data_IF_183226966803
#
_entry.id   IF_183226966803
#
_cell.length_a   1.000
_cell.length_b   1.000
_cell.length_c   1.000
_cell.angle_alpha   90.00
_cell.angle_beta   90.00
_cell.angle_gamma   90.00
#
_symmetry.space_group_name_H-M   'P 1'
#
loop_
_entity.id
_entity.type
_entity.pdbx_description
1 polymer ?
#
# COMPACT_ATOMS: atom_id res chain seq x y z
N UNK A 1 51.67 -10.84 18.15
CA UNK A 1 50.23 -11.99 17.59
C UNK A 1 50.42 -13.38 17.69
N UNK A 2 50.18 -14.05 18.64
CA UNK A 2 49.66 -15.24 18.65
C UNK A 2 49.08 -15.58 17.53
N UNK A 3 49.15 -17.03 17.37
CA UNK A 3 48.59 -17.71 16.53
C UNK A 3 46.92 -17.75 16.38
N UNK A 4 47.39 -18.15 17.95
CA UNK A 4 45.34 -17.98 18.45
C UNK A 4 44.90 -16.63 18.23
N UNK A 5 45.39 -15.54 18.08
CA UNK A 5 45.42 -14.00 18.72
C UNK A 5 44.45 -14.12 16.84
N UNK A 6 45.18 -14.38 15.72
CA UNK A 6 44.96 -14.36 14.32
C UNK A 6 43.26 -15.37 14.52
N UNK A 7 43.68 -16.19 14.39
CA UNK A 7 42.67 -17.19 14.46
C UNK A 7 41.04 -16.87 15.48
N UNK A 8 40.77 -16.13 16.43
CA UNK A 8 39.79 -15.66 16.78
C UNK A 8 39.02 -14.25 15.90
N UNK A 9 40.64 -13.54 15.36
CA UNK A 9 39.79 -12.30 14.56
C UNK A 9 39.46 -12.98 13.30
N UNK A 10 40.03 -13.85 13.03
CA UNK A 10 38.77 -14.96 11.75
C UNK A 10 37.80 -14.82 12.03
N UNK A 11 37.40 -16.07 13.11
CA UNK A 11 36.24 -16.10 13.57
C UNK A 11 35.23 -15.26 13.83
N UNK A 12 35.85 -13.72 14.32
CA UNK A 12 35.36 -12.68 14.86
C UNK A 12 34.26 -12.05 13.22
N UNK A 13 35.42 -12.12 12.40
CA UNK A 13 35.12 -11.42 10.74
C UNK A 13 33.97 -12.38 9.94
N UNK A 14 34.14 -13.71 10.17
CA UNK A 14 33.30 -14.70 9.72
C UNK A 14 31.55 -14.33 10.43
N UNK A 15 31.77 -14.37 11.68
CA UNK A 15 30.40 -14.38 12.68
C UNK A 15 29.66 -12.96 11.71
N UNK A 16 30.59 -11.86 11.71
CA UNK A 16 30.18 -10.60 11.26
C UNK A 16 29.63 -10.48 10.15
N UNK A 17 29.73 -11.44 8.71
CA UNK A 17 29.10 -11.69 7.70
C UNK A 17 27.42 -12.49 7.52
N UNK A 18 27.16 -12.48 8.74
CA UNK A 18 25.83 -13.41 9.07
C UNK A 18 25.46 -12.26 9.59
N UNK A 19 25.13 -10.90 9.52
CA UNK A 19 24.37 -9.78 9.99
C UNK A 19 23.61 -9.93 8.39
N UNK A 20 22.57 -10.79 8.26
CA UNK A 20 21.34 -10.41 7.31
C UNK A 20 20.20 -9.34 8.05
N UNK A 21 19.60 -8.82 7.32
CA UNK A 21 18.96 -7.63 7.59
C UNK A 21 18.47 -7.13 8.59
N UNK A 22 18.76 -5.74 9.22
CA UNK A 22 18.38 -5.51 10.49
C UNK A 22 17.31 -4.38 10.69
N UNK A 23 16.48 -3.91 9.47
CA UNK A 23 15.37 -3.73 9.93
C UNK A 23 14.11 -3.90 9.62
N UNK A 24 12.90 -3.34 10.23
CA UNK A 24 11.69 -4.18 9.91
C UNK A 24 11.47 -4.09 8.69
N UNK A 25 10.72 -5.46 8.16
CA UNK A 25 10.05 -6.09 7.17
C UNK A 25 8.61 -4.56 6.84
N UNK A 26 7.91 -4.40 6.12
CA UNK A 26 6.91 -3.41 5.70
C UNK A 26 6.09 -3.48 4.27
N UNK A 27 5.03 -3.01 4.46
CA UNK A 27 4.14 -3.06 3.14
C UNK A 27 3.02 -1.44 3.39
N UNK A 28 3.97 -0.85 2.21
CA UNK A 28 3.55 0.86 2.22
C UNK A 28 2.34 0.72 0.77
N UNK A 29 1.46 1.25 1.02
CA UNK A 29 0.26 1.29 0.01
C UNK A 29 -0.53 2.78 0.22
N UNK A 30 -0.39 3.27 -1.39
CA UNK A 30 -0.54 4.82 -1.02
C UNK A 30 -2.21 4.42 -2.51
N UNK A 31 -2.91 4.96 -2.05
CA UNK A 31 -4.68 5.13 -2.94
C UNK A 31 -4.69 7.11 -3.17
N UNK A 32 -4.28 7.04 -4.26
CA UNK A 32 -4.62 9.02 -4.49
C UNK A 32 -5.73 8.73 -5.47
N UNK A 33 -6.64 9.04 -4.78
CA UNK A 33 -8.22 9.32 -5.52
C UNK A 33 -7.92 10.58 -6.43
N UNK A 34 -8.53 10.28 -7.72
CA UNK A 34 -8.16 11.52 -9.10
C UNK A 34 -9.68 11.75 -9.52
N UNK A 35 -10.50 10.76 -9.74
CA UNK A 35 -11.67 10.74 -10.48
C UNK A 35 -13.05 9.92 -9.46
N UNK A 36 -14.14 10.53 -9.77
CA UNK A 36 -14.99 9.41 -9.18
C UNK A 36 -16.76 9.93 -9.88
N UNK A 37 -17.56 8.90 -10.82
CA UNK A 37 -18.15 8.87 -11.39
C UNK A 37 -19.61 7.51 -11.34
N UNK A 38 -20.29 7.84 -11.62
CA UNK A 38 -21.74 6.80 -11.40
C UNK A 38 -20.99 5.55 -10.88
N UNK A 39 -20.16 5.75 -9.32
CA UNK A 39 -20.85 4.41 -8.16
C UNK A 39 -18.89 3.99 -8.38
N UNK A 40 -17.61 4.23 -9.43
CA UNK A 40 -16.75 3.69 -9.57
C UNK A 40 -15.46 5.36 -9.34
N UNK A 41 -14.80 4.93 -8.69
CA UNK A 41 -13.64 5.50 -8.23
C UNK A 41 -12.04 5.43 -9.03
N UNK A 42 -11.53 6.21 -9.60
CA UNK A 42 -10.48 6.12 -10.26
C UNK A 42 -9.25 6.50 -8.66
N UNK A 43 -8.15 5.68 -8.90
CA UNK A 43 -7.42 5.93 -8.19
C UNK A 43 -6.01 6.05 -8.88
N UNK A 44 -4.41 6.61 -7.76
CA UNK A 44 -3.54 6.48 -8.69
C UNK A 44 -2.90 5.95 -7.60
N UNK A 45 -1.94 4.86 -8.10
CA UNK A 45 -1.29 3.80 -6.82
C UNK A 45 -0.31 4.35 -6.66
N UNK A 46 0.62 3.79 -5.44
CA UNK A 46 2.18 3.47 -5.30
C UNK A 46 1.75 2.06 -4.39
N UNK A 47 3.10 1.31 -4.49
CA UNK A 47 2.87 0.30 -3.59
C UNK A 47 4.28 -0.38 -3.75
N UNK A 48 5.10 -0.85 -2.54
CA UNK A 48 6.05 -1.08 -1.99
C UNK A 48 5.92 -2.27 -0.71
N UNK A 49 6.86 -3.61 -1.34
CA UNK A 49 6.96 -4.29 -0.08
C UNK A 49 8.30 -4.81 0.10
N UNK A 50 8.74 -4.41 1.71
CA UNK A 50 9.89 -5.07 1.84
C UNK A 50 10.09 -5.94 2.89
N UNK A 51 10.12 -7.51 2.48
CA UNK A 51 9.94 -8.88 3.42
C UNK A 51 10.87 -8.89 3.41
N UNK A 52 12.66 -8.37 3.35
CA UNK A 52 13.23 -8.83 4.17
C UNK A 52 13.86 -8.32 5.33
N UNK A 53 13.44 -6.74 5.37
CA UNK A 53 13.35 -5.70 6.58
C UNK A 53 15.08 -5.58 5.75
N UNK A 54 14.99 -5.43 4.82
CA UNK A 54 16.82 -5.07 4.31
C UNK A 54 16.38 -3.15 4.19
N UNK A 55 17.53 -2.30 4.48
CA UNK A 55 18.05 -0.81 4.55
C UNK A 55 18.52 -1.05 3.26
N UNK A 56 17.96 -1.53 1.96
CA UNK A 56 18.27 -1.03 0.80
C UNK A 56 16.99 -0.72 0.14
N UNK A 57 17.55 -0.33 -1.22
CA UNK A 57 16.30 0.22 -2.49
C UNK A 57 15.33 -1.48 -2.39
N UNK A 58 14.11 -0.92 -2.41
CA UNK A 58 13.29 -1.71 -2.82
C UNK A 58 12.63 -1.67 -4.16
N UNK A 59 11.94 -2.32 -4.87
CA UNK A 59 11.38 -2.00 -5.79
C UNK A 59 9.79 -1.81 -5.61
N UNK A 60 9.75 -0.42 -6.21
CA UNK A 60 8.62 0.41 -6.26
C UNK A 60 7.69 0.62 -7.37
N UNK A 61 6.27 0.34 -7.32
CA UNK A 61 5.67 0.28 -8.57
C UNK A 61 4.25 1.29 -8.48
N UNK A 62 4.09 1.73 -9.74
CA UNK A 62 3.55 2.98 -9.61
C UNK A 62 2.01 1.93 -10.79
N UNK A 63 0.88 2.68 -10.98
CA UNK A 63 -0.41 2.44 -11.76
C UNK A 63 -1.53 2.90 -11.57
N UNK A 64 -2.22 2.51 -11.68
CA UNK A 64 -4.39 2.99 -11.66
C UNK A 64 -4.75 1.64 -11.00
N UNK A 65 -5.81 2.57 -10.40
CA UNK A 65 -6.91 1.27 -9.81
C UNK A 65 -8.17 1.63 -10.06
N UNK A 66 -9.32 1.09 -10.27
CA UNK A 66 -10.33 1.65 -10.36
C UNK A 66 -11.05 0.68 -10.16
N UNK A 67 -11.89 1.14 -8.97
CA UNK A 67 -13.06 0.51 -7.60
C UNK A 67 -14.25 0.94 -8.08
N UNK A 68 -15.52 -0.31 -8.40
CA UNK A 68 -16.82 0.32 -7.89
C UNK A 68 -17.73 -0.15 -6.41
N UNK A 69 -18.50 0.54 -6.66
CA UNK A 69 -19.43 0.45 -4.89
C UNK A 69 -20.39 -1.26 -5.54
N UNK A 70 -20.24 -1.62 -6.76
CA UNK A 70 -20.50 -3.24 -6.45
C UNK A 70 -19.31 -4.28 -6.53
N UNK A 71 -18.01 -3.71 -5.84
CA UNK A 71 -17.23 -4.15 -5.45
C UNK A 71 -16.50 -5.11 -6.98
N UNK A 72 -16.75 -4.44 -7.79
CA UNK A 72 -15.84 -4.43 -9.46
C UNK A 72 -13.88 -3.85 -8.83
N UNK A 73 -12.86 -4.57 -9.61
CA UNK A 73 -11.64 -3.82 -8.84
C UNK A 73 -10.85 -4.52 -10.12
N UNK A 74 -10.12 -2.85 -10.49
CA UNK A 74 -9.16 -3.05 -12.09
C UNK A 74 -8.10 -2.12 -11.87
N UNK A 75 -6.63 -3.67 -11.28
CA UNK A 75 -5.20 -2.86 -11.45
C UNK A 75 -4.77 -2.87 -12.97
N UNK A 76 -3.90 -1.64 -12.79
CA UNK A 76 -3.57 -1.51 -14.60
C UNK A 76 -2.21 -0.40 -13.83
N UNK A 77 -0.99 -1.54 -14.29
CA UNK A 77 0.58 -1.34 -13.86
C UNK A 77 0.81 -0.34 -14.95
N UNK A 78 1.62 0.68 -15.02
CA UNK A 78 1.95 2.04 -15.07
C UNK A 78 3.72 1.76 -15.11
N UNK A 79 4.18 1.76 -14.06
CA UNK A 79 5.91 1.80 -13.82
C UNK A 79 6.21 1.06 -12.33
N UNK A 80 7.56 0.31 -13.09
CA UNK A 80 7.88 -0.32 -12.06
C UNK A 80 8.98 0.35 -11.87
N UNK A 81 9.89 0.82 -10.85
CA UNK A 81 11.61 1.09 -10.84
C UNK A 81 11.86 -0.19 -9.97
N UNK A 82 12.39 -1.00 -10.48
CA UNK A 82 13.16 -2.32 -9.90
C UNK A 82 14.25 -1.77 -9.05
N UNK A 83 14.65 -2.90 -8.21
CA UNK A 83 15.45 -2.77 -7.03
C UNK A 83 17.16 -3.16 -7.72
N UNK A 84 18.00 -2.74 -8.16
CA UNK A 84 19.19 -2.68 -8.31
C UNK A 84 19.75 -4.09 -8.10
N UNK A 85 20.37 -4.70 -9.23
CA UNK A 85 21.02 -5.61 -8.94
C UNK A 85 21.79 -6.14 -8.01
N UNK A 86 22.18 -7.73 -6.86
CA UNK A 86 23.07 -7.20 -6.07
C UNK A 86 24.32 -8.91 -5.95
N UNK A 87 25.17 -8.43 -5.76
CA UNK A 87 26.13 -6.39 -5.38
C UNK A 87 25.76 -5.98 -6.68
N UNK A 88 25.42 -4.61 -6.32
CA UNK A 88 25.13 -3.64 -7.35
C UNK A 88 26.00 -2.65 -7.12
N UNK A 89 26.60 -1.77 -8.24
CA UNK A 89 27.61 -0.70 -8.55
C UNK A 89 26.76 0.26 -7.59
N UNK A 90 27.76 1.39 -7.09
CA UNK A 90 27.27 2.39 -6.57
C UNK A 90 26.45 3.76 -7.43
N UNK A 91 27.20 3.33 -8.72
CA UNK A 91 26.20 4.11 -9.79
C UNK A 91 25.27 3.40 -10.34
N UNK A 92 24.28 1.75 -10.20
CA UNK A 92 23.02 1.17 -10.54
C UNK A 92 22.25 2.13 -9.35
N UNK A 93 22.82 1.95 -8.14
CA UNK A 93 22.35 2.95 -7.04
C UNK A 93 21.77 4.02 -7.04
N UNK A 94 22.45 4.49 -7.46
CA UNK A 94 21.98 6.29 -7.76
C UNK A 94 21.40 6.33 -8.94
N UNK A 95 21.48 5.64 -10.08
CA UNK A 95 20.40 5.75 -10.83
C UNK A 95 19.06 5.14 -10.68
N UNK A 96 18.77 4.19 -9.86
CA UNK A 96 18.02 3.75 -9.17
C UNK A 96 16.64 4.92 -8.48
N UNK A 97 17.18 5.93 -7.39
CA UNK A 97 17.08 6.63 -6.81
C UNK A 97 16.25 7.67 -7.59
N UNK A 98 17.66 8.06 -8.99
CA UNK A 98 17.04 9.04 -9.56
C UNK A 98 15.89 8.84 -10.27
N UNK A 99 15.74 7.65 -11.10
CA UNK A 99 14.26 7.03 -11.19
C UNK A 99 13.73 6.97 -10.77
N UNK A 100 13.58 7.17 -9.29
CA UNK A 100 12.20 6.56 -7.83
C UNK A 100 11.90 8.17 -8.01
N UNK A 101 12.54 9.00 -7.60
CA UNK A 101 12.81 10.73 -7.86
C UNK A 101 12.20 11.16 -8.72
N UNK A 102 11.76 10.35 -9.74
CA UNK A 102 11.23 11.03 -11.51
C UNK A 102 9.77 10.41 -11.07
N UNK A 103 9.74 9.32 -11.02
CA UNK A 103 9.07 8.47 -11.02
C UNK A 103 7.40 8.94 -9.85
N UNK A 104 8.00 9.96 -9.01
CA UNK A 104 7.29 10.07 -7.92
C UNK A 104 6.65 11.61 -7.83
N UNK A 105 7.57 12.27 -9.00
CA UNK A 105 7.26 13.34 -9.41
C UNK A 105 6.01 13.38 -9.92
N UNK A 106 6.35 12.45 -11.45
CA UNK A 106 4.95 12.47 -12.18
C UNK A 106 4.17 12.18 -11.42
N UNK A 107 3.98 10.98 -11.07
CA UNK A 107 3.07 10.28 -9.98
C UNK A 107 2.36 11.65 -8.92
N UNK A 108 2.73 12.45 -8.56
CA UNK A 108 2.64 13.91 -7.64
C UNK A 108 1.73 14.41 -8.72
N UNK A 109 1.89 15.19 -10.11
CA UNK A 109 1.65 15.61 -10.84
C UNK A 109 0.08 15.64 -10.89
N UNK A 110 -0.28 16.96 -11.01
CA UNK A 110 -1.42 16.97 -11.18
C UNK A 110 -2.27 16.19 -12.94
N UNK A 111 -3.22 15.37 -12.98
CA UNK A 111 -3.45 14.40 -14.00
C UNK A 111 -3.63 15.32 -15.45
N UNK A 112 -3.09 14.94 -16.29
CA UNK A 112 -3.55 16.11 -17.90
C UNK A 112 -4.32 15.05 -18.32
N UNK A 113 -5.87 15.92 -18.63
CA UNK A 113 -6.68 15.18 -18.91
C UNK A 113 -6.97 15.35 -20.66
N UNK A 114 -5.84 15.95 -20.85
CA UNK A 114 -6.14 16.43 -22.67
C UNK A 114 -5.23 15.20 -23.44
N UNK A 115 -4.01 14.68 -22.59
CA UNK A 115 -3.39 13.91 -22.73
C UNK A 115 -2.67 12.93 -21.81
N UNK A 116 -3.50 12.08 -21.39
CA UNK A 116 -3.24 11.31 -20.33
C UNK A 116 -2.55 10.18 -20.40
N UNK A 117 -1.40 8.88 -19.80
CA UNK A 117 -0.44 8.43 -20.44
C UNK A 117 -1.11 7.09 -20.46
N UNK A 118 -0.34 6.39 -21.76
CA UNK A 118 -1.16 5.12 -22.26
C UNK A 118 -2.22 4.31 -21.72
N UNK A 119 -1.14 4.09 -20.39
CA UNK A 119 -1.92 3.15 -19.84
C UNK A 119 -2.87 3.43 -19.13
N UNK A 120 -3.30 4.77 -18.57
CA UNK A 120 -4.59 5.33 -18.45
C UNK A 120 -5.65 5.29 -19.36
N UNK A 121 -5.79 5.98 -20.30
CA UNK A 121 -6.39 6.40 -21.64
C UNK A 121 -7.50 4.96 -21.92
N UNK A 122 -7.19 3.41 -21.34
CA UNK A 122 -8.01 2.53 -21.94
C UNK A 122 -8.77 2.90 -20.48
N UNK A 123 -8.60 3.04 -19.21
CA UNK A 123 -9.62 3.17 -17.98
C UNK A 123 -10.53 4.62 -18.31
N UNK A 124 -9.88 5.66 -18.73
CA UNK A 124 -10.58 7.06 -19.04
C UNK A 124 -11.71 6.47 -20.01
N UNK A 125 -11.53 5.55 -20.85
CA UNK A 125 -12.59 5.34 -22.22
C UNK A 125 -13.99 4.13 -21.60
N UNK A 126 -13.25 3.64 -20.92
CA UNK A 126 -13.81 2.21 -20.24
C UNK A 126 -14.78 2.60 -19.40
N UNK A 127 -14.65 3.37 -18.42
CA UNK A 127 -15.54 4.00 -17.31
C UNK A 127 -16.00 5.46 -17.76
N UNK A 128 -15.65 6.08 -18.62
CA UNK A 128 -15.68 7.25 -18.79
C UNK A 128 -15.59 8.57 -18.22
N UNK A 129 -14.26 8.04 -17.47
CA UNK A 129 -13.50 9.10 -16.61
C UNK A 129 -13.61 10.60 -17.76
N UNK A 130 -13.51 11.87 -17.06
CA UNK A 130 -13.45 13.17 -17.39
C UNK A 130 -12.72 13.77 -16.47
N UNK A 131 -12.10 15.12 -17.03
CA UNK A 131 -11.78 16.25 -16.20
C UNK A 131 -12.99 16.40 -15.33
N UNK A 132 -14.43 16.77 -15.45
CA UNK A 132 -15.39 17.01 -14.83
C UNK A 132 -15.45 16.12 -13.34
N UNK A 133 -15.40 14.66 -14.10
CA UNK A 133 -15.12 13.82 -12.93
C UNK A 133 -14.10 13.86 -11.89
N UNK A 134 -13.60 15.04 -12.08
CA UNK A 134 -11.87 15.30 -11.23
C UNK A 134 -12.38 15.22 -9.64
N UNK A 135 -11.61 14.70 -8.69
CA UNK A 135 -11.90 14.50 -6.87
C UNK A 135 -10.65 15.56 -6.94
N UNK A 136 -11.49 16.60 -5.31
CA UNK A 136 -10.03 17.01 -4.50
C UNK A 136 -9.33 16.10 -3.61
N UNK A 137 -8.16 15.88 -3.34
CA UNK A 137 -7.64 14.99 -2.56
C UNK A 137 -7.94 14.83 -1.33
N UNK A 138 -8.43 15.46 -0.65
CA UNK A 138 -9.50 15.48 0.21
C UNK A 138 -10.95 15.71 0.65
N UNK A 139 -11.44 15.14 -0.79
CA UNK A 139 -12.83 15.30 -0.65
C UNK A 139 -13.52 13.85 0.25
N UNK A 140 -14.42 14.20 0.92
CA UNK A 140 -15.30 13.16 1.67
C UNK A 140 -14.25 12.76 3.27
N UNK A 141 -13.14 13.36 3.38
CA UNK A 141 -12.43 13.17 4.37
C UNK A 141 -12.88 13.02 5.74
N UNK A 142 -12.64 12.16 6.74
CA UNK A 142 -13.49 12.61 8.28
C UNK A 142 -15.39 12.13 8.13
N UNK A 143 -15.41 11.75 6.95
CA UNK A 143 -16.93 10.95 7.20
C UNK A 143 -17.54 10.25 7.82
N UNK A 144 -16.73 9.18 7.68
CA UNK A 144 -17.31 7.59 8.00
C UNK A 144 -15.79 7.49 8.55
N UNK A 145 -16.14 6.83 10.16
CA UNK A 145 -15.07 6.27 11.23
C UNK A 145 -15.65 5.05 11.39
N UNK A 146 -14.26 3.84 11.09
CA UNK A 146 -14.25 3.07 11.02
C UNK A 146 -13.86 2.09 12.10
N UNK A 147 -14.25 1.09 13.00
CA UNK A 147 -14.28 0.33 14.25
C UNK A 147 -14.23 -1.16 13.88
N UNK A 148 -14.02 -1.38 15.02
CA UNK A 148 -14.03 -2.84 15.24
C UNK A 148 -15.75 -3.30 14.87
N UNK A 149 -16.65 -2.73 15.95
CA UNK A 149 -18.14 -2.85 16.27
C UNK A 149 -19.21 -2.58 14.64
N UNK A 150 -18.11 -1.68 14.42
CA UNK A 150 -19.44 -0.55 13.36
C UNK A 150 -19.12 -0.01 12.28
N UNK A 151 -18.78 0.45 11.48
CA UNK A 151 -18.57 1.51 10.21
C UNK A 151 -19.52 2.49 10.28
N UNK A 152 -19.57 3.15 10.69
CA UNK A 152 -19.95 4.84 10.77
C UNK A 152 -20.22 6.04 9.96
N UNK A 153 -21.25 6.44 9.18
CA UNK A 153 -21.34 7.61 8.48
C UNK A 153 -22.23 8.20 9.16
N UNK A 154 -21.91 9.37 9.78
CA UNK A 154 -22.94 9.91 10.97
C UNK A 154 -23.99 9.33 12.09
N UNK A 155 -24.95 8.81 11.85
CA UNK A 155 -25.40 8.32 12.55
C UNK A 155 -25.85 7.29 12.27
N UNK A 156 -25.55 6.77 11.24
CA UNK A 156 -26.19 5.88 10.52
C UNK A 156 -24.42 4.88 10.65
N UNK A 157 -24.58 3.49 11.27
CA UNK A 157 -23.99 2.06 11.18
C UNK A 157 -24.10 0.94 10.77
N UNK A 158 -23.17 0.01 10.28
CA UNK A 158 -23.44 -1.06 9.49
C UNK A 158 -22.12 -1.81 9.93
N UNK A 159 -22.15 -3.58 9.96
CA UNK A 159 -20.72 -4.12 10.01
C UNK A 159 -19.93 -4.08 9.30
N UNK A 160 -18.64 -3.96 10.23
CA UNK A 160 -17.33 -3.63 9.39
C UNK A 160 -17.22 -4.18 8.20
N UNK A 161 -16.51 -4.05 6.98
CA UNK A 161 -16.53 -4.43 5.92
C UNK A 161 -14.89 -4.87 6.33
N UNK A 162 -14.48 -5.81 5.76
CA UNK A 162 -13.28 -6.14 5.16
C UNK A 162 -12.61 -5.27 3.84
N UNK A 163 -11.43 -4.87 4.23
CA UNK A 163 -10.47 -3.46 3.92
C UNK A 163 -9.96 -4.57 2.49
N UNK A 164 -9.95 -4.18 1.43
CA UNK A 164 -9.16 -4.39 0.07
C UNK A 164 -8.21 -3.28 0.23
N UNK A 165 -6.50 -4.16 -0.82
CA UNK A 165 -5.79 -3.06 -1.31
C UNK A 165 -5.29 -3.53 -2.48
N UNK A 166 -3.94 -3.22 -3.01
CA UNK A 166 -3.61 -3.66 -3.82
C UNK A 166 -3.28 -5.02 -3.92
N UNK A 167 -3.10 -5.40 -5.26
CA UNK A 167 -2.33 -6.96 -5.13
C UNK A 167 -3.33 -7.93 -4.21
N UNK A 168 -4.48 -8.00 -3.77
CA UNK A 168 -5.61 -8.37 -3.75
C UNK A 168 -5.25 -8.57 -2.14
N UNK A 169 -4.69 -7.61 -1.28
CA UNK A 169 -4.06 -7.55 -0.10
C UNK A 169 -5.56 -7.84 0.65
N UNK A 170 -5.79 -8.35 1.87
CA UNK A 170 -6.68 -8.04 2.49
C UNK A 170 -6.85 -7.43 3.75
N UNK A 171 -7.64 -6.75 4.52
CA UNK A 171 -7.41 -6.77 6.27
C UNK A 171 -7.95 -8.49 6.50
N UNK A 172 -7.26 -8.48 8.05
CA UNK A 172 -7.93 -9.51 8.54
C UNK A 172 -9.31 -9.67 9.07
N UNK A 173 -10.15 -10.68 9.27
CA UNK A 173 -11.28 -10.57 9.42
C UNK A 173 -10.91 -10.22 11.09
N UNK A 174 -11.39 -9.24 11.85
CA UNK A 174 -10.54 -8.77 13.50
C UNK A 174 -10.77 -9.91 14.21
N UNK A 175 -9.66 -10.52 14.54
CA UNK A 175 -9.47 -11.04 15.78
C UNK A 175 -9.93 -10.62 16.84
N UNK A 176 -10.48 -11.04 17.87
CA UNK A 176 -10.49 -10.19 19.41
C UNK A 176 -9.14 -9.80 20.15
N UNK A 177 -8.96 -8.51 19.54
CA UNK A 177 -8.36 -8.16 20.78
C UNK A 177 -8.55 -7.34 21.81
N UNK A 178 -7.82 -7.65 23.04
CA UNK A 178 -8.43 -7.16 24.22
C UNK A 178 -8.51 -5.81 24.74
N UNK A 179 -8.27 -4.92 24.10
CA UNK A 179 -8.05 -3.49 23.81
C UNK A 179 -8.90 -2.57 22.93
N UNK A 180 -9.89 -1.81 23.30
CA UNK A 180 -10.77 -1.16 22.28
C UNK A 180 -9.83 0.22 21.65
N UNK A 181 -9.31 -0.80 19.87
CA UNK A 181 -8.65 0.70 19.21
C UNK A 181 -9.59 1.38 19.39
N UNK A 182 -8.27 2.94 18.47
CA UNK A 182 -9.27 4.42 17.97
C UNK A 182 -10.10 3.90 17.01
N UNK A 183 -11.09 4.70 16.87
CA UNK A 183 -12.00 4.75 15.29
C UNK A 183 -11.10 5.42 14.28
N UNK A 184 -10.94 4.86 13.50
CA UNK A 184 -10.45 5.69 12.00
C UNK A 184 -10.50 6.34 11.00
N UNK A 185 -10.83 7.44 10.67
CA UNK A 185 -10.82 8.25 9.86
C UNK A 185 -11.30 7.73 8.66
N UNK A 186 -11.66 8.10 7.35
CA UNK A 186 -11.83 7.64 6.42
C UNK A 186 -10.86 9.18 5.69
N UNK A 187 -10.25 8.97 4.70
CA UNK A 187 -9.32 10.04 3.87
C UNK A 187 -10.40 10.56 2.66
N UNK A 188 -11.29 9.69 2.25
CA UNK A 188 -11.84 9.80 1.34
C UNK A 188 -13.32 8.99 1.41
N UNK A 189 -13.86 9.41 1.14
CA UNK A 189 -16.03 8.97 0.96
C UNK A 189 -16.52 9.93 -0.34
N UNK A 190 -16.46 8.95 -1.34
CA UNK A 190 -17.40 9.16 -2.46
C UNK A 190 -17.91 7.63 -3.36
N UNK A 191 -19.07 8.18 -3.91
CA UNK A 191 -19.17 6.85 -4.56
C UNK A 191 -19.77 5.67 -4.25
N UNK A 192 -19.99 5.47 -2.73
CA UNK A 192 -20.40 4.54 -2.18
C UNK A 192 -18.95 3.56 -1.71
N UNK A 193 -17.74 4.37 -1.35
CA UNK A 193 -16.28 3.81 -1.12
C UNK A 193 -15.77 4.68 0.02
N UNK A 194 -15.37 4.02 1.17
CA UNK A 194 -14.42 4.74 1.97
C UNK A 194 -12.73 4.51 1.70
N UNK A 195 -11.89 5.10 1.93
CA UNK A 195 -10.60 5.20 1.91
C UNK A 195 -10.45 5.16 3.70
N UNK A 196 -9.29 4.53 4.15
CA UNK A 196 -8.67 4.50 4.98
C UNK A 196 -7.01 4.59 4.90
N UNK A 197 -6.47 4.98 6.00
CA UNK A 197 -5.11 4.70 5.86
C UNK A 197 -4.61 4.13 7.00
N UNK A 198 -4.31 3.35 7.50
CA UNK A 198 -3.88 1.96 8.12
C UNK A 198 -2.77 1.87 8.50
N UNK A 199 -2.45 2.60 9.38
CA UNK A 199 -0.59 2.40 10.35
C UNK A 199 -0.74 1.29 11.61
N UNK A 200 -0.37 0.09 11.10
CA UNK A 200 -0.24 -1.20 12.29
C UNK A 200 0.70 -0.55 13.30
N UNK A 201 0.60 -0.38 14.56
CA UNK A 201 1.00 0.06 15.13
C UNK A 201 0.90 -1.74 16.41
N UNK A 202 1.72 -2.58 16.60
CA UNK A 202 1.66 -3.68 17.52
C UNK A 202 1.19 -3.19 19.26
N UNK A 203 2.41 -2.08 19.52
CA UNK A 203 2.50 -1.66 20.90
C UNK A 203 0.98 -1.34 21.07
N UNK A 204 0.32 -0.79 20.61
CA UNK A 204 -0.92 0.50 20.84
C UNK A 204 -2.47 -0.67 20.66
N UNK A 205 -2.12 -1.53 19.48
CA UNK A 205 -2.55 -2.40 18.67
C UNK A 205 -3.63 -1.22 17.69
N UNK A 206 -2.96 -0.62 17.39
CA UNK A 206 -4.10 0.41 16.27
C UNK A 206 -3.60 0.36 14.80
N UNK A 207 -4.83 0.36 13.97
CA UNK A 207 -5.04 0.08 12.40
C UNK A 207 -5.74 -0.81 12.06
N UNK A 208 -5.28 -1.24 10.67
CA UNK A 208 -5.37 -3.10 10.90
C UNK A 208 -4.30 -3.52 9.94
N UNK A 209 -4.26 -4.68 10.35
CA UNK A 209 -3.58 -5.87 9.68
C UNK A 209 -3.67 -6.94 8.42
N UNK A 210 -2.78 -6.56 7.68
CA UNK A 210 -3.68 -7.07 6.45
C UNK A 210 -2.52 -8.56 6.03
N UNK A 211 -3.32 -8.83 5.40
CA UNK A 211 -2.59 -10.72 4.71
C UNK A 211 -2.60 -10.45 3.33
N UNK A 212 -1.27 -11.13 2.60
CA UNK A 212 -1.14 -11.81 1.54
C UNK A 212 -2.25 -12.18 0.73
N UNK A 213 -2.73 -12.56 -0.16
CA UNK A 213 -3.62 -13.45 -0.79
C UNK A 213 -2.95 -14.54 -0.88
N UNK A 214 -3.41 -15.84 -0.41
CA UNK A 214 -2.77 -17.34 -0.47
C UNK A 214 -2.94 -17.49 -1.97
N UNK A 215 -1.80 -18.37 -2.11
CA UNK A 215 -2.21 -18.66 -3.77
C UNK A 215 -2.73 -20.52 -3.23
N UNK A 216 -3.66 -20.89 -4.34
CA UNK A 216 -3.79 -21.97 -4.22
C UNK A 216 -2.87 -23.19 -4.18
N UNK A 217 -2.92 -24.33 -3.23
CA UNK A 217 -1.57 -25.16 -2.62
C UNK A 217 -0.52 -24.79 -2.13
N UNK A 218 -0.53 -23.44 -1.38
CA UNK A 218 0.13 -22.71 -0.12
C UNK A 218 -0.59 -22.58 0.87
N UNK A 219 0.36 -22.89 2.50
CA UNK A 219 0.23 -23.00 3.42
C UNK A 219 -0.12 -21.39 3.73
N UNK A 220 -1.00 -21.18 5.00
CA UNK A 220 -1.08 -19.24 4.95
C UNK A 220 0.61 -19.22 5.66
N UNK A 221 1.27 -18.56 4.70
CA UNK A 221 2.60 -17.84 5.06
C UNK A 221 2.37 -16.40 5.83
N UNK A 222 1.95 -16.37 6.82
CA UNK A 222 2.20 -14.88 7.86
C UNK A 222 3.53 -14.53 6.85
N UNK A 223 3.52 -13.60 5.70
CA UNK A 223 4.52 -13.14 5.89
C UNK A 223 5.33 -12.40 6.51
N UNK A 224 4.73 -12.22 7.73
CA UNK A 224 5.91 -11.89 8.95
C UNK A 224 6.23 -10.10 8.86
N UNK A 225 5.51 -9.86 8.13
CA UNK A 225 5.45 -8.09 8.03
C UNK A 225 4.74 -6.97 9.15
N UNK A 226 6.03 -6.71 9.24
CA UNK A 226 6.08 -6.02 10.87
C UNK A 226 5.27 -4.33 10.84
N UNK A 227 5.65 -3.70 9.59
CA UNK A 227 4.87 -2.41 9.49
C UNK A 227 3.79 -2.66 8.16
N UNK A 228 2.79 -1.89 8.61
CA UNK A 228 2.04 -1.56 7.40
C UNK A 228 1.15 -0.22 7.35
N UNK A 229 2.08 0.85 6.32
CA UNK A 229 1.33 1.64 6.39
C UNK A 229 0.11 2.14 5.05
N UNK A 230 -0.61 1.58 4.80
CA UNK A 230 -2.08 0.81 3.61
C UNK A 230 -2.89 1.63 3.79
N UNK A 231 -2.81 2.45 2.61
CA UNK A 231 -4.21 2.99 2.46
C UNK A 231 -4.81 1.66 1.67
N UNK A 232 -6.26 1.45 2.47
CA UNK A 232 -7.66 0.39 1.90
C UNK A 232 -8.67 0.82 1.60
N UNK A 233 -9.82 0.33 0.78
CA UNK A 233 -11.63 0.63 0.16
C UNK A 233 -11.48 -0.28 1.57
N UNK A 234 -13.31 0.28 1.31
CA UNK A 234 -14.04 -0.56 1.96
C UNK A 234 -15.02 0.02 0.82
N UNK A 235 -16.08 -0.92 0.51
CA UNK A 235 -17.49 -0.69 -0.25
C UNK A 235 -18.18 0.01 0.77
N UNK A 236 -18.84 0.58 0.86
CA UNK A 236 -19.83 0.89 2.14
C UNK A 236 -21.34 0.49 1.74
N UNK A 237 -22.19 0.25 2.89
CA UNK A 237 -23.47 -0.42 2.63
C UNK A 237 -24.23 0.73 1.90
N UNK A 238 -24.89 0.09 0.80
CA UNK A 238 -26.23 1.35 0.53
C UNK A 238 -27.29 1.82 1.26
#
# INVERSE_FOLDING_TARGET
MTRTMKLMLLLSLMVAGTAGATGPSSLEVKLTPLAARKGSVLFRTRYTVNREGAHRFMTVEFGWLVVDAGGGWKEVPHRTVAEPPSPGSAEEDTRAWAELKRADAEFKAPLDWKSPPESLAGLLREYGFTKKDAVARNAGAGTVTWSRKELCQGKRCTTPCRQRTLHEWRSEEFQPVTEPRKPIQALFVHSGLAVFRNEYNEANNQGAFFTEPVKEGEEDRDPGIEIHDVMAICVLPR
#
